data_IF_762710107314
#
_entry.id   IF_762710107314
#
_cell.length_a   1.000
_cell.length_b   1.000
_cell.length_c   1.000
_cell.angle_alpha   90.00
_cell.angle_beta   90.00
_cell.angle_gamma   90.00
#
_symmetry.space_group_name_H-M   'P 1'
#
loop_
_entity.id
_entity.type
_entity.pdbx_description
1 polymer ?
#
# COMPACT_ATOMS: atom_id res chain seq x y z
N UNK A 1 -45.03 -63.91 36.34
CA UNK A 1 -44.33 -63.22 34.91
C UNK A 1 -44.59 -62.37 34.78
N UNK A 2 -44.26 -60.99 35.22
CA UNK A 2 -42.90 -60.57 34.71
C UNK A 2 -43.72 -59.46 33.53
N UNK A 3 -43.87 -57.73 33.98
CA UNK A 3 -43.96 -57.13 33.21
C UNK A 3 -42.88 -56.84 32.69
N UNK A 4 -43.30 -56.06 31.40
CA UNK A 4 -41.73 -55.56 30.65
C UNK A 4 -42.47 -53.87 30.46
N UNK A 5 -41.77 -52.92 30.18
CA UNK A 5 -41.69 -51.79 30.73
C UNK A 5 -41.86 -50.98 29.08
N UNK A 6 -42.48 -49.86 28.90
CA UNK A 6 -42.40 -48.82 27.79
C UNK A 6 -40.85 -48.78 27.74
N UNK A 7 -40.36 -48.45 26.69
CA UNK A 7 -39.37 -47.47 25.73
C UNK A 7 -39.76 -47.17 24.49
N UNK A 8 -39.79 -45.81 24.58
CA UNK A 8 -40.37 -44.70 23.81
C UNK A 8 -40.39 -43.62 24.60
N UNK A 9 -39.89 -42.36 24.08
CA UNK A 9 -39.25 -42.18 22.91
C UNK A 9 -38.55 -40.52 23.35
N UNK A 10 -37.23 -40.49 23.20
CA UNK A 10 -36.26 -39.00 23.55
C UNK A 10 -34.95 -39.14 22.83
N UNK A 11 -34.71 -39.54 21.99
CA UNK A 11 -33.70 -38.95 21.34
C UNK A 11 -33.69 -38.04 20.02
N UNK A 12 -35.02 -37.79 19.46
CA UNK A 12 -34.90 -37.18 18.38
C UNK A 12 -34.68 -35.23 18.63
N UNK A 13 -35.29 -34.73 19.77
CA UNK A 13 -35.35 -33.74 20.04
C UNK A 13 -33.86 -32.36 20.31
N UNK A 14 -32.57 -33.47 20.25
CA UNK A 14 -31.16 -33.24 20.18
C UNK A 14 -30.16 -33.00 19.03
N UNK A 15 -30.69 -33.91 18.17
CA UNK A 15 -29.85 -34.29 16.76
C UNK A 15 -30.00 -32.83 15.76
N UNK A 16 -31.36 -32.06 16.25
CA UNK A 16 -31.70 -30.92 14.87
C UNK A 16 -31.37 -30.00 15.29
N UNK A 17 -30.88 -29.53 16.87
CA UNK A 17 -30.41 -28.03 16.88
C UNK A 17 -28.23 -28.61 16.76
N UNK A 18 -28.19 -29.65 17.01
CA UNK A 18 -26.51 -30.24 16.80
C UNK A 18 -26.26 -30.01 15.17
N UNK A 19 -27.45 -30.37 14.37
CA UNK A 19 -27.17 -30.23 12.62
C UNK A 19 -27.00 -29.21 12.36
N UNK A 20 -28.03 -27.54 13.21
CA UNK A 20 -28.32 -26.12 12.77
C UNK A 20 -26.93 -25.70 13.26
N UNK A 21 -26.22 -25.98 14.12
CA UNK A 21 -25.01 -24.85 14.63
C UNK A 21 -24.01 -25.81 13.83
N UNK A 22 -23.96 -26.89 13.44
CA UNK A 22 -22.81 -27.36 12.35
C UNK A 22 -22.91 -26.68 11.09
N UNK A 23 -24.35 -26.28 10.52
CA UNK A 23 -24.84 -25.50 9.31
C UNK A 23 -24.05 -23.96 9.42
N UNK A 24 -24.50 -23.36 10.78
CA UNK A 24 -23.82 -22.08 10.87
C UNK A 24 -22.44 -21.83 11.18
N UNK A 25 -22.14 -23.07 11.80
CA UNK A 25 -20.53 -22.76 11.85
C UNK A 25 -19.34 -22.71 10.66
N UNK A 26 -20.06 -23.84 9.46
CA UNK A 26 -19.51 -24.18 8.70
C UNK A 26 -19.97 -23.03 7.65
N UNK A 27 -20.89 -22.22 7.73
CA UNK A 27 -21.21 -20.78 6.96
C UNK A 27 -20.34 -19.70 7.51
N UNK A 28 -19.91 -19.64 8.84
CA UNK A 28 -18.95 -18.58 9.40
C UNK A 28 -17.42 -19.04 9.23
N UNK A 29 -16.78 -20.31 9.22
CA UNK A 29 -15.73 -20.75 8.62
C UNK A 29 -15.58 -20.11 7.21
N UNK A 30 -16.85 -20.64 6.34
CA UNK A 30 -16.71 -20.43 4.90
C UNK A 30 -16.54 -18.84 4.72
N UNK A 31 -17.24 -17.91 5.06
CA UNK A 31 -17.06 -16.59 5.11
C UNK A 31 -15.70 -15.83 5.75
N UNK A 32 -15.29 -16.65 6.37
CA UNK A 32 -13.98 -16.18 7.19
C UNK A 32 -13.18 -16.30 6.35
N UNK A 33 -12.79 -17.71 5.62
CA UNK A 33 -11.55 -17.90 4.94
C UNK A 33 -11.68 -17.09 3.23
N UNK A 34 -13.09 -16.95 3.19
CA UNK A 34 -13.03 -16.39 1.52
C UNK A 34 -13.16 -14.59 1.78
N UNK A 35 -13.25 -14.22 2.81
CA UNK A 35 -13.04 -12.74 3.20
C UNK A 35 -11.40 -12.36 3.57
N UNK A 36 -10.75 -13.72 3.53
CA UNK A 36 -9.29 -13.19 4.00
C UNK A 36 -8.48 -13.13 2.90
N UNK A 37 -9.30 -13.69 1.23
CA UNK A 37 -8.43 -13.24 0.22
C UNK A 37 -8.66 -11.87 -0.36
N UNK A 38 -8.30 -11.06 0.50
CA UNK A 38 -8.50 -9.95 -0.03
C UNK A 38 -7.63 -9.96 -1.45
N UNK A 39 -7.58 -9.89 -1.87
CA UNK A 39 -6.92 -9.82 -3.34
C UNK A 39 -5.71 -8.56 -3.57
N UNK A 40 -4.51 -9.43 -2.89
CA UNK A 40 -2.98 -8.43 -2.98
C UNK A 40 -3.05 -8.96 -4.26
N UNK A 41 -3.40 -7.22 -5.22
CA UNK A 41 -3.84 -7.57 -6.72
C UNK A 41 -1.78 -7.59 -7.07
N UNK A 42 -1.41 -8.53 -7.45
CA UNK A 42 0.07 -8.55 -7.88
C UNK A 42 0.35 -7.36 -8.69
N UNK A 43 0.92 -6.24 -7.71
CA UNK A 43 1.47 -5.38 -8.74
C UNK A 43 2.09 -5.32 -10.22
N UNK A 44 1.42 -5.38 -10.88
CA UNK A 44 2.56 -5.73 -11.83
C UNK A 44 3.00 -4.89 -12.35
N UNK A 45 4.23 -5.18 -12.68
CA UNK A 45 5.86 -4.17 -12.56
C UNK A 45 5.54 -3.45 -14.42
N UNK A 46 4.43 -2.78 -14.83
CA UNK A 46 4.05 -1.86 -16.00
C UNK A 46 4.87 -0.97 -15.44
N UNK A 47 6.19 -0.71 -16.79
CA UNK A 47 7.06 0.60 -16.57
C UNK A 47 6.13 1.42 -16.99
N UNK A 48 5.88 2.76 -16.29
CA UNK A 48 5.84 4.33 -16.08
C UNK A 48 6.79 5.36 -16.16
N UNK A 49 6.75 6.08 -17.40
CA UNK A 49 7.70 7.22 -17.04
C UNK A 49 6.76 8.49 -16.36
N UNK A 50 8.10 9.14 -15.07
CA UNK A 50 7.70 9.85 -14.11
C UNK A 50 8.77 10.99 -14.66
N UNK A 51 8.06 11.77 -15.09
CA UNK A 51 8.77 13.45 -14.99
C UNK A 51 8.68 13.80 -13.82
N UNK A 52 10.23 14.59 -13.11
CA UNK A 52 9.42 15.69 -11.90
C UNK A 52 10.55 16.61 -12.22
N UNK A 53 9.93 17.82 -11.76
CA UNK A 53 10.66 19.28 -11.46
C UNK A 53 11.00 19.48 -10.69
N UNK A 54 12.01 20.47 -10.16
CA UNK A 54 12.29 20.39 -8.90
C UNK A 54 12.85 22.12 -9.20
N UNK A 55 11.98 23.19 -8.46
CA UNK A 55 12.60 24.23 -9.13
C UNK A 55 13.09 25.06 -7.58
N UNK A 56 13.81 25.49 -8.20
CA UNK A 56 14.85 26.48 -7.06
C UNK A 56 14.19 27.84 -6.83
N UNK A 57 13.44 28.31 -5.99
CA UNK A 57 12.84 29.63 -5.52
C UNK A 57 13.94 30.35 -5.15
N UNK A 58 14.62 30.53 -4.01
CA UNK A 58 15.73 30.98 -3.72
C UNK A 58 16.75 30.86 -2.60
N UNK A 59 17.21 29.59 -2.94
CA UNK A 59 17.98 28.92 -2.01
C UNK A 59 19.79 29.26 -3.44
N UNK A 60 20.53 29.89 -2.53
CA UNK A 60 21.05 30.53 -2.85
C UNK A 60 22.74 29.93 -2.54
N UNK A 61 22.68 28.91 -1.52
CA UNK A 61 23.80 28.34 -0.27
C UNK A 61 23.82 27.03 -0.64
N UNK A 62 23.06 26.21 -1.75
CA UNK A 62 23.12 24.98 -2.00
C UNK A 62 24.40 24.26 -2.39
N UNK A 63 25.63 23.49 -2.28
CA UNK A 63 26.14 22.80 -2.80
C UNK A 63 25.53 22.14 -3.48
N UNK A 64 24.62 21.03 -3.41
CA UNK A 64 24.17 19.92 -4.62
C UNK A 64 22.73 19.63 -3.72
N UNK A 65 21.83 19.92 -5.08
CA UNK A 65 20.50 18.93 -4.38
C UNK A 65 20.45 17.48 -4.71
N UNK A 66 19.81 16.59 -4.37
CA UNK A 66 19.98 15.15 -4.60
C UNK A 66 18.18 14.94 -4.36
N UNK A 67 17.87 14.27 -5.44
CA UNK A 67 16.65 13.64 -5.36
C UNK A 67 16.93 11.94 -5.20
N UNK A 68 16.00 11.74 -4.28
CA UNK A 68 15.98 9.96 -4.04
C UNK A 68 14.24 9.04 -4.23
N UNK A 69 14.38 8.46 -5.12
CA UNK A 69 12.88 7.85 -4.95
C UNK A 69 13.04 6.37 -5.74
N UNK A 70 12.55 5.67 -5.16
CA UNK A 70 12.15 3.75 -5.84
C UNK A 70 13.44 3.33 -6.56
N UNK A 71 14.88 3.93 -5.90
CA UNK A 71 15.85 3.00 -6.82
C UNK A 71 16.01 3.76 -7.69
N UNK A 72 16.05 4.96 -7.93
CA UNK A 72 16.45 6.09 -8.26
C UNK A 72 17.07 6.93 -7.45
N UNK A 73 18.62 7.96 -8.02
CA UNK A 73 19.27 8.45 -7.16
C UNK A 73 20.06 9.58 -7.99
N UNK A 74 19.40 11.33 -8.04
CA UNK A 74 20.10 11.52 -8.44
C UNK A 74 20.15 13.27 -8.23
N UNK A 75 21.34 14.10 -8.30
CA UNK A 75 21.88 14.35 -7.86
C UNK A 75 22.50 15.69 -8.73
N UNK A 76 22.28 16.84 -8.53
CA UNK A 76 21.95 18.09 -9.36
C UNK A 76 22.26 19.31 -8.57
N UNK A 77 22.57 20.35 -9.53
CA UNK A 77 22.62 22.10 -8.93
C UNK A 77 21.60 22.81 -10.02
N UNK A 78 21.32 23.55 -9.28
CA UNK A 78 19.98 24.28 -10.09
C UNK A 78 20.32 25.65 -9.43
N UNK A 79 20.64 26.60 -10.13
CA UNK A 79 20.67 28.22 -9.74
C UNK A 79 19.24 28.92 -9.34
N UNK A 80 19.03 29.53 -8.51
CA UNK A 80 18.15 30.36 -7.77
C UNK A 80 17.23 31.22 -9.45
N UNK A 81 16.03 30.56 -9.02
CA UNK A 81 15.18 31.12 -10.48
C UNK A 81 15.10 30.06 -10.95
N UNK A 82 16.13 28.97 -11.37
CA UNK A 82 15.96 27.67 -12.17
C UNK A 82 15.02 26.48 -11.79
N UNK A 83 14.94 25.78 -13.40
CA UNK A 83 14.35 24.86 -12.94
C UNK A 83 15.06 23.38 -13.36
N UNK A 84 14.81 22.52 -12.73
CA UNK A 84 15.95 21.03 -12.73
C UNK A 84 14.30 20.04 -13.36
N UNK A 85 14.34 19.69 -14.34
CA UNK A 85 13.44 18.53 -14.90
C UNK A 85 14.42 17.34 -15.76
N UNK A 86 13.75 16.14 -14.88
CA UNK A 86 13.93 14.53 -15.31
C UNK A 86 13.57 13.77 -15.36
N UNK A 87 13.25 12.78 -16.39
CA UNK A 87 12.53 11.39 -16.50
C UNK A 87 13.31 10.07 -15.74
N UNK A 88 12.19 9.24 -15.30
CA UNK A 88 12.58 8.38 -14.44
C UNK A 88 11.64 7.33 -15.29
N UNK A 89 12.29 5.89 -15.49
CA UNK A 89 11.67 4.36 -16.17
C UNK A 89 11.18 4.09 -14.56
N UNK A 90 9.96 4.26 -13.77
CA UNK A 90 9.67 3.76 -12.32
C UNK A 90 8.88 2.32 -12.67
N UNK A 91 8.86 1.59 -11.96
CA UNK A 91 8.18 0.49 -12.29
C UNK A 91 6.72 -0.37 -10.70
N UNK A 92 7.53 0.75 -9.84
CA UNK A 92 6.10 0.56 -8.87
C UNK A 92 5.79 2.09 -8.11
N UNK A 93 5.01 2.03 -7.45
CA UNK A 93 4.53 2.83 -6.50
C UNK A 93 5.82 3.17 -5.29
N UNK A 94 5.74 4.12 -5.10
CA UNK A 94 7.09 4.45 -4.18
C UNK A 94 7.32 6.07 -3.56
N UNK A 95 8.24 6.08 -2.79
CA UNK A 95 8.54 7.37 -1.95
C UNK A 95 9.47 7.97 -2.86
N UNK A 96 9.63 9.60 -2.97
CA UNK A 96 10.57 10.34 -3.57
C UNK A 96 10.71 12.08 -2.61
N UNK A 97 11.83 12.00 -2.12
CA UNK A 97 12.80 12.76 -1.15
C UNK A 97 13.45 13.82 -1.83
N UNK A 98 13.22 15.06 -1.60
CA UNK A 98 14.64 16.09 -2.23
C UNK A 98 15.39 16.28 -1.22
N UNK A 99 16.92 16.41 -1.22
CA UNK A 99 17.48 16.61 -0.37
C UNK A 99 18.03 17.95 -0.77
N UNK A 100 18.96 18.93 0.17
CA UNK A 100 19.77 20.05 -0.25
C UNK A 100 20.77 19.99 1.09
N UNK A 101 22.01 20.06 0.65
CA UNK A 101 22.89 19.93 1.13
C UNK A 101 24.05 21.52 0.99
N UNK A 102 23.92 21.96 2.30
CA UNK A 102 25.07 23.22 2.16
C UNK A 102 25.98 22.71 2.88
N UNK A 103 26.75 24.06 2.70
CA UNK A 103 27.92 23.92 2.94
C UNK A 103 28.26 23.95 4.84
N UNK A 104 29.30 23.20 5.27
CA UNK A 104 29.52 22.77 6.17
C UNK A 104 28.82 21.86 6.85
N UNK A 105 28.63 20.74 6.06
CA UNK A 105 28.07 19.40 6.16
C UNK A 105 26.37 19.41 6.46
N UNK A 106 25.46 20.75 6.66
CA UNK A 106 24.11 20.55 7.02
C UNK A 106 23.86 20.80 5.78
N UNK A 107 22.00 19.99 6.47
CA UNK A 107 21.59 19.09 5.19
C UNK A 107 19.92 19.56 5.71
N UNK A 108 19.02 19.88 4.34
CA UNK A 108 17.68 19.94 4.88
C UNK A 108 16.73 18.64 4.24
N UNK A 109 15.51 18.39 4.39
CA UNK A 109 15.04 17.50 3.64
C UNK A 109 13.35 17.86 3.27
N UNK A 110 13.07 18.03 1.95
CA UNK A 110 11.80 17.61 1.88
C UNK A 110 11.15 16.53 2.68
N UNK A 111 9.49 17.05 3.10
CA UNK A 111 8.45 16.17 2.86
C UNK A 111 8.74 14.93 1.90
N UNK A 112 8.35 13.38 2.45
CA UNK A 112 7.87 12.34 1.40
C UNK A 112 7.05 12.55 0.65
N UNK A 113 7.15 12.30 -0.77
CA UNK A 113 5.91 12.39 -1.73
C UNK A 113 5.02 10.80 -1.71
N UNK A 114 4.19 10.48 -2.01
CA UNK A 114 4.08 8.62 -2.57
C UNK A 114 3.51 9.23 -3.68
N UNK A 115 4.05 8.74 -4.69
CA UNK A 115 3.87 9.02 -6.03
C UNK A 115 3.55 7.27 -6.91
N UNK A 116 2.32 7.41 -7.39
CA UNK A 116 2.16 6.19 -7.91
C UNK A 116 1.74 6.64 -9.38
N UNK A 117 1.46 5.82 -10.16
CA UNK A 117 0.99 5.44 -12.01
C UNK A 117 -0.56 5.98 -11.32
N UNK A 118 -1.42 5.53 -10.64
CA UNK A 118 -2.51 5.62 -10.05
C UNK A 118 -2.92 6.83 -9.77
N UNK A 119 -2.24 7.45 -9.25
CA UNK A 119 -2.22 9.03 -8.51
C UNK A 119 -2.42 10.32 -8.96
N UNK A 120 -1.57 9.88 -10.48
CA UNK A 120 -1.80 10.92 -12.13
C UNK A 120 -2.71 11.76 -11.79
N UNK A 121 -4.28 10.47 -12.08
CA UNK A 121 -5.39 11.94 -12.23
C UNK A 121 -6.02 12.36 -11.02
N UNK A 122 -5.50 12.33 -10.42
CA UNK A 122 -6.22 12.97 -9.16
C UNK A 122 -5.34 14.44 -8.92
N UNK A 123 -4.30 14.57 -9.54
CA UNK A 123 -3.28 15.58 -9.60
C UNK A 123 -3.11 16.23 -10.80
N UNK A 124 -3.55 16.16 -11.92
CA UNK A 124 -4.05 17.09 -13.08
C UNK A 124 -5.57 17.63 -12.82
N UNK A 125 -6.46 16.65 -12.62
CA UNK A 125 -7.81 17.66 -12.24
C UNK A 125 -7.81 18.81 -11.32
#
# INVERSE_FOLDING_TARGET
>A
MQQLSLFSSSTSSIIHPLRLSLLIALVLIAGCCCTHHRKHSRYYPRRYELTLSVRNHNVTDAKFFRLVGVGHTADFYVAPGDVFTKTYQVRRKGYWTLFVEFPGDRYSKSPRKVISRDSYSHWVR
#
